data_IF_804806618662
#
_entry.id   IF_804806618662
#
_cell.length_a   1.000
_cell.length_b   1.000
_cell.length_c   1.000
_cell.angle_alpha   90.00
_cell.angle_beta   90.00
_cell.angle_gamma   90.00
#
_symmetry.space_group_name_H-M   'P 1'
#
loop_
_entity.id
_entity.type
_entity.pdbx_description
1 polymer ?
#
# COMPACT_ATOMS: atom_id res chain seq x y z
N UNK A 1 -19.50 9.29 18.66
CA UNK A 1 -18.34 9.91 18.47
C UNK A 1 -18.68 9.66 16.84
N UNK A 2 -18.86 10.62 16.03
CA UNK A 2 -19.38 10.67 14.49
C UNK A 2 -17.95 10.84 13.53
N UNK A 3 -17.99 9.36 12.54
CA UNK A 3 -17.02 9.47 11.89
C UNK A 3 -17.21 10.18 10.07
N UNK A 4 -15.99 11.43 10.32
CA UNK A 4 -16.23 12.61 9.27
C UNK A 4 -15.78 12.16 8.17
N UNK A 5 -16.50 11.99 6.85
CA UNK A 5 -15.71 11.73 5.71
C UNK A 5 -15.40 13.19 5.34
N UNK A 6 -14.28 13.90 5.29
CA UNK A 6 -14.43 14.80 4.70
C UNK A 6 -13.65 15.11 2.99
N UNK A 7 -14.46 14.89 2.24
CA UNK A 7 -14.06 14.82 0.93
C UNK A 7 -12.94 16.30 0.95
N UNK A 8 -11.25 15.48 0.57
CA UNK A 8 -10.25 16.47 0.75
C UNK A 8 -10.06 16.68 -0.78
N UNK A 9 -10.31 18.19 -1.18
CA UNK A 9 -9.57 18.29 -2.50
C UNK A 9 -8.28 18.61 -1.42
N UNK A 10 -7.26 17.27 -1.83
CA UNK A 10 -5.70 17.81 -1.47
C UNK A 10 -5.36 18.38 -2.76
N UNK A 11 -5.51 20.01 -2.98
CA UNK A 11 -4.83 20.67 -4.42
C UNK A 11 -3.79 19.75 -5.29
N UNK A 12 -4.14 19.96 -6.07
CA UNK A 12 -2.75 18.39 -7.39
C UNK A 12 -1.74 18.57 -7.51
N UNK A 13 -0.98 19.41 -6.45
CA UNK A 13 0.25 20.22 -6.34
C UNK A 13 1.19 19.12 -5.38
N UNK A 14 0.89 17.92 -4.66
CA UNK A 14 1.54 16.95 -3.82
C UNK A 14 0.82 15.69 -4.26
N UNK A 15 1.55 14.73 -5.47
CA UNK A 15 1.52 13.99 -5.56
C UNK A 15 1.58 12.61 -5.02
N UNK A 16 2.58 12.45 -4.10
CA UNK A 16 2.51 11.07 -3.85
C UNK A 16 3.61 11.10 -2.44
N UNK A 17 3.65 10.45 -2.17
CA UNK A 17 4.35 10.21 -0.57
C UNK A 17 5.80 9.76 -0.33
N UNK A 18 6.98 10.15 -0.42
CA UNK A 18 8.57 9.94 -0.31
C UNK A 18 8.29 8.10 0.04
N UNK A 19 9.21 7.41 -0.96
CA UNK A 19 9.54 6.32 -0.86
C UNK A 19 9.64 5.22 0.27
N UNK A 20 9.90 6.10 1.49
CA UNK A 20 9.61 5.49 2.90
C UNK A 20 9.38 6.79 4.01
N UNK A 21 9.29 6.19 5.46
CA UNK A 21 9.03 6.64 6.36
C UNK A 21 10.26 8.00 7.50
N UNK A 22 11.25 7.40 6.35
CA UNK A 22 12.53 7.73 6.89
C UNK A 22 12.56 9.04 6.36
N UNK A 23 11.72 9.76 5.18
CA UNK A 23 11.92 10.22 4.65
C UNK A 23 11.13 11.75 5.09
N UNK A 24 11.61 12.88 5.17
CA UNK A 24 10.71 13.68 6.43
C UNK A 24 10.60 15.16 4.98
N UNK A 25 9.56 15.93 5.25
CA UNK A 25 9.30 17.54 4.66
C UNK A 25 9.03 17.00 2.99
N UNK A 26 9.28 18.18 2.24
CA UNK A 26 8.92 18.16 0.83
C UNK A 26 9.88 17.66 -0.11
N UNK A 27 9.92 17.30 -0.83
CA UNK A 27 11.04 17.02 -1.89
C UNK A 27 10.89 16.96 -3.36
N UNK A 28 11.28 17.21 -4.40
CA UNK A 28 11.83 16.72 -5.93
C UNK A 28 10.71 15.57 -6.31
N UNK A 29 9.54 15.44 -7.15
CA UNK A 29 9.20 14.45 -7.58
C UNK A 29 9.78 13.78 -8.89
N UNK A 30 10.04 12.50 -8.83
CA UNK A 30 10.30 12.35 -10.35
C UNK A 30 9.94 12.53 -11.53
N UNK A 31 8.44 12.32 -11.29
CA UNK A 31 7.32 13.05 -12.23
C UNK A 31 7.68 14.03 -13.06
N UNK A 32 8.02 15.16 -12.74
CA UNK A 32 8.38 16.12 -12.89
C UNK A 32 8.80 17.66 -12.27
N UNK A 33 9.20 18.61 -12.69
CA UNK A 33 9.70 19.33 -12.36
C UNK A 33 9.30 20.53 -11.47
N UNK A 34 7.95 20.40 -11.50
CA UNK A 34 7.06 21.19 -10.53
C UNK A 34 6.56 20.10 -9.26
N UNK A 35 6.95 18.77 -9.45
CA UNK A 35 5.87 17.98 -8.54
C UNK A 35 6.84 17.62 -7.28
N UNK A 36 6.17 17.53 -6.35
CA UNK A 36 6.85 16.75 -4.75
C UNK A 36 6.02 15.80 -4.50
N UNK A 37 7.20 15.59 -3.74
CA UNK A 37 6.48 14.29 -3.02
C UNK A 37 7.17 14.56 -1.21
N UNK A 38 5.89 13.99 -0.43
CA UNK A 38 5.77 14.63 1.39
C UNK A 38 5.70 13.38 2.00
N UNK A 39 6.64 13.20 3.29
CA UNK A 39 6.82 12.30 4.11
C UNK A 39 6.10 12.88 5.13
N UNK A 40 6.36 11.68 6.11
CA UNK A 40 5.37 11.49 6.84
C UNK A 40 5.32 13.04 7.95
N UNK A 41 5.44 13.57 8.48
CA UNK A 41 5.44 14.61 8.86
C UNK A 41 4.69 15.47 8.12
N UNK A 42 4.37 15.41 7.20
CA UNK A 42 3.25 16.36 6.32
C UNK A 42 1.50 15.57 6.68
N UNK A 43 1.76 14.22 6.68
CA UNK A 43 0.56 13.57 6.39
C UNK A 43 0.55 13.65 8.03
N UNK A 44 1.05 13.23 9.49
CA UNK A 44 1.00 13.53 10.63
C UNK A 44 0.32 14.74 10.79
N UNK A 45 1.06 16.13 10.34
CA UNK A 45 0.36 17.40 10.75
C UNK A 45 -0.98 17.63 10.17
N UNK A 46 -1.09 16.71 8.90
CA UNK A 46 -2.41 16.89 8.00
C UNK A 46 -3.58 16.52 9.28
N UNK A 47 -3.18 15.16 9.66
CA UNK A 47 -4.22 14.87 9.99
C UNK A 47 -4.60 15.47 11.28
N UNK A 48 -3.90 15.69 11.92
CA UNK A 48 -3.77 16.60 13.64
C UNK A 48 -4.34 17.93 13.36
N UNK A 49 -4.15 18.43 12.38
CA UNK A 49 -4.94 19.87 12.47
C UNK A 49 -6.00 19.89 11.74
N UNK A 50 -6.91 18.24 11.26
CA UNK A 50 -8.30 18.64 10.62
C UNK A 50 -8.83 17.44 11.94
N UNK A 51 -8.19 16.80 12.74
CA UNK A 51 -8.97 15.96 13.29
C UNK A 51 -9.34 14.67 12.62
N UNK A 52 -8.50 14.06 11.98
CA UNK A 52 -8.01 13.12 10.95
C UNK A 52 -7.35 11.57 11.50
N UNK A 53 -8.13 10.74 11.17
CA UNK A 53 -7.35 9.63 12.23
C UNK A 53 -6.39 9.19 10.79
N UNK A 54 -7.10 8.92 9.83
CA UNK A 54 -6.72 7.91 8.53
C UNK A 54 -7.35 8.81 7.00
N UNK A 55 -5.73 8.99 6.41
CA UNK A 55 -5.74 9.59 4.89
C UNK A 55 -6.05 8.28 4.32
N UNK A 56 -6.80 8.06 3.05
CA UNK A 56 -7.30 7.05 2.01
C UNK A 56 -6.78 7.71 0.76
N UNK A 57 -5.83 7.31 -0.15
CA UNK A 57 -5.81 7.98 -1.16
C UNK A 57 -5.74 6.60 -2.03
N UNK A 58 -5.44 7.14 -3.87
CA UNK A 58 -5.29 5.99 -4.93
C UNK A 58 -3.62 6.46 -5.58
N UNK A 59 -3.93 6.37 -7.06
CA UNK A 59 -3.04 7.36 -7.78
C UNK A 59 -1.81 6.16 -7.90
N UNK A 60 -1.18 5.96 -6.78
CA UNK A 60 -0.31 5.18 -7.06
C UNK A 60 -0.04 3.86 -7.35
N UNK A 61 0.04 2.66 -8.51
CA UNK A 61 -0.06 1.19 -8.47
C UNK A 61 0.94 0.62 -8.02
N UNK A 62 0.83 -0.10 -6.70
CA UNK A 62 1.33 -0.65 -5.68
C UNK A 62 1.13 -2.33 -5.70
N UNK A 63 1.92 -2.89 -5.08
CA UNK A 63 2.20 -4.50 -5.84
C UNK A 63 1.19 -4.84 -5.02
N UNK A 64 0.40 -5.44 -4.15
CA UNK A 64 -0.41 -5.85 -3.73
C UNK A 64 -1.88 -4.98 -3.23
N UNK A 65 -1.71 -3.60 -4.18
CA UNK A 65 -2.92 -2.86 -4.61
C UNK A 65 -3.22 -2.14 -3.43
N UNK A 66 -2.34 -1.97 -2.36
CA UNK A 66 -2.58 -1.62 -0.85
C UNK A 66 -1.18 -1.36 -0.15
N UNK A 67 -1.13 -0.05 0.59
CA UNK A 67 0.55 0.12 1.12
C UNK A 67 -0.10 1.29 2.40
N UNK A 68 0.64 1.26 3.51
CA UNK A 68 0.28 1.56 4.27
C UNK A 68 1.71 2.50 4.17
N UNK A 69 1.83 3.97 4.73
CA UNK A 69 2.75 4.78 4.50
C UNK A 69 2.57 6.00 6.39
N UNK A 70 3.38 6.80 6.82
CA UNK A 70 3.02 7.32 7.97
C UNK A 70 2.83 6.52 9.08
N UNK A 71 3.52 6.02 9.33
CA UNK A 71 2.91 4.69 10.48
C UNK A 71 1.56 4.44 10.73
N UNK A 72 0.91 4.68 8.62
CA UNK A 72 -0.42 3.75 8.78
C UNK A 72 -1.55 5.00 8.87
N UNK A 73 -0.65 5.91 9.20
CA UNK A 73 -2.07 7.47 8.93
C UNK A 73 -2.09 7.76 7.85
N UNK A 74 -1.62 7.33 6.71
CA UNK A 74 -2.04 6.89 5.44
C UNK A 74 -2.02 5.51 4.38
N UNK A 75 -3.06 5.84 3.95
CA UNK A 75 -3.35 3.98 3.49
C UNK A 75 -3.05 4.89 1.39
N UNK A 76 -2.45 4.00 0.57
CA UNK A 76 -2.42 4.04 -0.57
C UNK A 76 -3.21 2.69 -1.38
N UNK A 77 -4.01 3.15 -1.86
CA UNK A 77 -5.43 1.74 -2.78
C UNK A 77 -5.01 2.12 -4.38
N UNK A 78 -4.41 1.05 -4.72
CA UNK A 78 -4.86 0.41 -6.31
C UNK A 78 -5.84 -0.76 -6.25
N UNK A 79 -6.87 -0.44 -7.37
CA UNK A 79 -7.91 -1.47 -7.50
C UNK A 79 -7.81 -2.52 -8.43
N UNK A 80 -7.23 -1.87 -9.52
CA UNK A 80 -6.68 -2.63 -11.37
C UNK A 80 -5.87 -3.24 -11.20
N UNK A 81 -5.94 -4.78 -11.09
CA UNK A 81 -5.21 -5.82 -11.35
C UNK A 81 -4.52 -6.34 -12.95
N UNK A 82 -2.98 -6.24 -12.72
CA UNK A 82 -2.09 -6.29 -13.88
C UNK A 82 -1.88 -5.25 -14.33
N UNK A 83 -2.04 -3.64 -14.05
CA UNK A 83 -2.35 -2.40 -14.71
C UNK A 83 -1.62 -2.36 -16.08
N UNK A 84 -2.07 -1.87 -16.93
CA UNK A 84 -1.38 -1.89 -18.11
C UNK A 84 -0.86 -3.08 -18.58
N UNK A 85 -0.96 -4.21 -18.47
CA UNK A 85 -0.84 -5.44 -18.76
C UNK A 85 0.72 -5.83 -18.39
N UNK A 86 1.55 -5.20 -17.58
CA UNK A 86 2.87 -5.09 -17.45
C UNK A 86 3.10 -5.14 -15.97
N UNK A 87 2.41 -4.32 -15.27
CA UNK A 87 2.71 -3.99 -13.60
C UNK A 87 2.45 -5.43 -12.68
N UNK A 88 1.97 -6.24 -13.07
CA UNK A 88 1.63 -7.91 -12.38
C UNK A 88 0.95 -7.46 -10.77
N UNK A 89 0.22 -6.52 -10.65
CA UNK A 89 0.09 -6.07 -9.43
C UNK A 89 -1.56 -6.62 -9.28
N UNK A 90 -1.56 -6.86 -7.87
CA UNK A 90 -2.78 -7.48 -7.12
C UNK A 90 -3.83 -5.92 -7.11
N UNK A 91 -5.08 -5.98 -7.03
CA UNK A 91 -5.96 -5.41 -6.71
C UNK A 91 -6.48 -4.98 -5.30
N UNK A 92 -6.96 -3.81 -5.05
CA UNK A 92 -7.74 -3.91 -3.73
C UNK A 92 -9.38 -3.51 -3.54
N UNK A 93 -10.09 -3.83 -2.92
CA UNK A 93 -11.16 -3.30 -2.28
C UNK A 93 -11.20 -3.20 -0.92
N UNK A 94 -11.01 -1.39 -0.53
CA UNK A 94 -10.69 -1.61 1.20
C UNK A 94 -12.09 -1.39 1.62
N UNK A 95 -12.25 -2.27 2.74
CA UNK A 95 -13.56 -3.09 3.77
C UNK A 95 -13.62 -1.89 4.74
N UNK A 96 -13.81 -0.64 5.64
CA UNK A 96 -13.96 0.09 6.63
C UNK A 96 -15.00 -0.39 7.54
N UNK A 97 -14.42 -1.16 8.87
CA UNK A 97 -15.84 -1.31 9.92
C UNK A 97 -15.62 -0.43 11.01
N UNK A 98 -16.45 -0.50 11.94
CA UNK A 98 -16.44 0.18 12.90
C UNK A 98 -15.13 0.69 13.35
N UNK A 99 -14.68 1.71 14.21
CA UNK A 99 -13.59 2.10 14.87
C UNK A 99 -12.49 2.04 14.06
N UNK A 100 -12.64 2.42 13.05
CA UNK A 100 -11.38 2.41 11.47
C UNK A 100 -10.52 0.93 11.34
N UNK A 101 -11.72 -0.23 11.62
CA UNK A 101 -11.00 -1.30 11.86
C UNK A 101 -10.88 -1.56 9.46
N UNK A 102 -9.66 -1.69 9.83
CA UNK A 102 -9.44 -1.59 8.05
C UNK A 102 -9.14 -3.37 7.65
N UNK A 103 -10.15 -3.35 6.34
CA UNK A 103 -10.28 -4.83 6.17
C UNK A 103 -9.78 -4.70 4.69
N UNK A 104 -8.58 -5.40 3.98
CA UNK A 104 -8.44 -5.06 2.31
C UNK A 104 -8.96 -6.42 2.06
N UNK A 105 -9.73 -6.53 0.86
CA UNK A 105 -10.12 -7.47 -0.24
C UNK A 105 -9.29 -7.84 -1.24
N UNK A 106 -8.38 -8.62 -1.11
CA UNK A 106 -6.85 -8.50 -2.34
C UNK A 106 -7.98 -9.52 -3.62
N UNK A 107 -7.36 -8.98 -4.86
CA UNK A 107 -7.68 -9.79 -6.00
C UNK A 107 -6.51 -9.43 -6.96
N UNK A 108 -6.34 -11.15 -7.30
CA UNK A 108 -5.17 -11.15 -8.02
C UNK A 108 -5.46 -11.25 -9.58
N UNK A 109 -4.17 -10.89 -10.09
CA UNK A 109 -4.47 -10.69 -11.49
C UNK A 109 -4.51 -12.56 -12.29
N UNK A 110 -5.39 -12.40 -13.38
CA UNK A 110 -5.61 -13.59 -13.48
C UNK A 110 -4.41 -14.23 -14.28
N UNK A 111 -4.64 -15.28 -14.72
CA UNK A 111 -3.11 -16.43 -14.94
C UNK A 111 -3.08 -16.28 -16.66
N UNK A 112 -2.40 -16.01 -17.31
CA UNK A 112 -2.29 -15.64 -18.87
C UNK A 112 -2.76 -16.93 -19.18
N UNK A 113 -3.90 -16.69 -20.94
CA UNK A 113 -4.53 -17.45 -21.09
C UNK A 113 -4.64 -18.75 -21.48
N UNK A 114 -2.51 -19.35 -21.45
CA UNK A 114 -1.98 -20.62 -21.85
C UNK A 114 -1.84 -21.38 -21.12
N UNK A 115 -2.13 -21.27 -19.81
CA UNK A 115 -2.09 -21.85 -18.18
C UNK A 115 -3.34 -22.92 -18.16
N UNK A 116 -4.42 -22.52 -18.35
CA UNK A 116 -5.70 -23.49 -18.14
C UNK A 116 -6.14 -24.20 -19.28
N UNK A 117 -5.39 -24.13 -20.05
CA UNK A 117 -5.57 -25.61 -21.07
C UNK A 117 -5.37 -26.78 -21.00
N UNK A 118 -4.99 -27.42 -19.57
CA UNK A 118 -4.63 -28.40 -19.07
C UNK A 118 -4.83 -29.05 -17.95
N UNK A 119 -5.90 -29.14 -16.99
CA UNK A 119 -6.06 -29.91 -15.95
C UNK A 119 -7.40 -29.51 -15.19
N UNK A 120 -8.27 -30.71 -14.77
CA UNK A 120 -9.53 -30.23 -14.39
C UNK A 120 -9.48 -29.68 -13.21
N UNK A 121 -11.17 -29.00 -13.11
CA UNK A 121 -11.05 -28.06 -12.86
C UNK A 121 -11.58 -27.82 -11.05
N UNK A 122 -11.30 -26.86 -10.70
CA UNK A 122 -11.19 -26.35 -9.24
C UNK A 122 -10.60 -26.55 -8.07
N UNK A 123 -9.71 -27.91 -8.30
CA UNK A 123 -8.52 -28.06 -7.23
C UNK A 123 -7.15 -27.28 -7.24
N UNK A 124 -6.89 -27.03 -8.40
CA UNK A 124 -5.81 -26.53 -9.07
C UNK A 124 -5.76 -24.44 -8.69
N UNK A 125 -7.28 -23.87 -8.88
CA UNK A 125 -7.36 -22.55 -8.92
C UNK A 125 -6.68 -22.12 -7.40
N UNK A 126 -7.07 -23.20 -6.56
CA UNK A 126 -6.53 -22.82 -4.86
C UNK A 126 -5.05 -23.24 -4.62
N UNK A 127 -4.33 -24.16 -4.74
CA UNK A 127 -3.22 -24.08 -5.09
C UNK A 127 -2.40 -22.70 -5.94
N UNK A 128 -2.73 -22.79 -7.07
CA UNK A 128 -1.73 -21.58 -7.32
C UNK A 128 -1.77 -20.12 -6.91
N UNK A 129 -2.98 -19.97 -6.51
CA UNK A 129 -3.07 -18.78 -5.56
C UNK A 129 -2.13 -19.08 -4.36
N UNK A 130 -2.08 -20.02 -3.68
CA UNK A 130 -1.77 -20.30 -2.47
C UNK A 130 -0.47 -20.33 -2.82
N UNK A 131 0.32 -20.68 -3.39
CA UNK A 131 2.03 -20.70 -3.87
C UNK A 131 2.47 -19.35 -4.15
N UNK A 132 1.42 -18.63 -5.23
CA UNK A 132 1.68 -16.80 -5.46
C UNK A 132 1.54 -16.22 -4.22
N UNK A 133 0.93 -16.40 -3.05
CA UNK A 133 1.14 -15.79 -2.24
C UNK A 133 2.50 -15.79 -1.02
N UNK A 134 2.33 -17.48 -1.31
CA UNK A 134 3.58 -17.87 -0.67
C UNK A 134 4.94 -17.61 -0.78
N UNK A 135 5.06 -16.95 -2.07
CA UNK A 135 6.45 -16.52 -2.80
C UNK A 135 6.50 -15.16 -3.40
N UNK A 136 5.23 -14.36 -2.74
CA UNK A 136 4.87 -12.98 -2.89
C UNK A 136 6.21 -12.84 -1.01
N UNK A 137 7.09 -11.53 -1.55
CA UNK A 137 7.67 -10.80 -0.20
C UNK A 137 6.55 -10.64 0.58
N UNK A 138 6.41 -9.96 2.12
CA UNK A 138 5.59 -9.80 2.63
C UNK A 138 5.51 -8.19 2.29
N UNK A 139 4.00 -7.39 1.83
CA UNK A 139 4.02 -5.74 1.81
C UNK A 139 5.51 -5.42 2.97
N UNK A 140 6.11 -4.51 2.24
CA UNK A 140 7.18 -3.68 2.44
C UNK A 140 5.92 -2.86 3.34
N UNK A 141 5.80 -2.57 4.75
CA UNK A 141 5.84 -1.40 5.41
C UNK A 141 6.93 -0.66 4.35
N UNK A 142 6.37 0.40 3.70
CA UNK A 142 7.76 1.51 3.27
C UNK A 142 8.94 1.71 4.21
N UNK A 143 10.06 0.97 4.09
CA UNK A 143 11.06 1.10 5.06
C UNK A 143 10.64 1.45 6.49
N UNK A 144 10.20 -0.18 6.75
CA UNK A 144 10.85 -0.58 8.46
C UNK A 144 12.38 -0.80 7.95
N UNK A 145 13.15 0.05 8.44
CA UNK A 145 14.99 -0.19 8.04
C UNK A 145 14.84 -1.71 8.98
N UNK A 146 15.81 -2.91 8.73
CA UNK A 146 15.76 -3.97 9.55
C UNK A 146 16.53 -3.49 10.45
N UNK A 147 16.23 -3.72 11.63
CA UNK A 147 16.67 -3.40 13.04
C UNK A 147 18.56 -3.75 12.95
N UNK A 148 19.25 -2.59 13.23
CA UNK A 148 20.65 -3.16 12.94
C UNK A 148 21.24 -4.34 13.81
N UNK A 149 21.43 -5.22 12.57
CA UNK A 149 21.91 -6.58 13.73
C UNK A 149 23.27 -6.23 14.52
N UNK A 150 23.22 -5.68 15.86
CA UNK A 150 23.71 -5.77 16.64
C UNK A 150 24.69 -6.74 16.91
N UNK A 151 25.75 -6.94 16.75
CA UNK A 151 26.79 -8.08 16.85
C UNK A 151 27.62 -7.97 17.99
N UNK A 152 26.59 -8.22 19.42
CA UNK A 152 27.10 -7.73 20.49
C UNK A 152 25.64 -7.35 21.71
N UNK A 153 24.95 -8.62 21.91
CA UNK A 153 23.98 -8.88 22.69
C UNK A 153 23.80 -10.22 22.78
N UNK A 154 24.28 -11.11 23.36
CA UNK A 154 23.66 -12.49 24.67
C UNK A 154 23.08 -11.87 25.24
N UNK A 155 21.55 -12.12 25.04
CA UNK A 155 20.44 -12.81 26.00
C UNK A 155 19.37 -13.25 25.76
N UNK A 156 19.44 -14.63 25.44
CA UNK A 156 18.07 -15.25 25.36
C UNK A 156 17.98 -15.57 26.87
N UNK A 157 17.03 -15.66 27.84
CA UNK A 157 16.34 -16.78 28.51
C UNK A 157 14.92 -16.45 27.90
#
# INVERSE_FOLDING_TARGET
>A
MGFSIKPMTLCADLFDPTENDSVEGLRPNAHGPSLVTFGPDRVLEFCKNNDLQLIIRAHECVMDGFERFAHGHLITLFSATNYCGTANNAGVILVLGRDLIVIPKLRHPLPPLGSLAGSPERLVEDTWMQDLNAQRPPTPTRGCPPPSIDHGSLSWI
#
